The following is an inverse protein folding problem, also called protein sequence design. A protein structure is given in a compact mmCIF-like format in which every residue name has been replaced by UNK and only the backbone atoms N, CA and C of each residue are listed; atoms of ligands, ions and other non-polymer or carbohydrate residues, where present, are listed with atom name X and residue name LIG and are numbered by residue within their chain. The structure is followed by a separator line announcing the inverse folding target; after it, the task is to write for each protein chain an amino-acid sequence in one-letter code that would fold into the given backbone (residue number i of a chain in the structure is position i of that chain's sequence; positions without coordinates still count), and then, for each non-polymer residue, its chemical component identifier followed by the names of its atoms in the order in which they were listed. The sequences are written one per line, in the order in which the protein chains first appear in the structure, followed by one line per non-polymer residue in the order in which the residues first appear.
data_IF_531128293343
#
_entry.id   IF_531128293343
#
_cell.length_a   1.000
_cell.length_b   1.000
_cell.length_c   1.000
_cell.angle_alpha   90.00
_cell.angle_beta   90.00
_cell.angle_gamma   90.00
#
_symmetry.space_group_name_H-M   'P 1'
#
loop_
_entity.id
_entity.type
_entity.pdbx_description
1 polymer ?
#
# COMPACT_ATOMS: atom_id res chain seq x y z
N UNK A 1 -28.14 -16.37 -6.70
CA UNK A 1 -28.58 -15.84 -6.17
C UNK A 1 -29.83 -16.18 -6.54
N UNK A 2 -30.62 -16.51 -5.12
CA UNK A 2 -32.01 -17.05 -4.60
C UNK A 2 -33.10 -16.71 -5.50
N UNK A 3 -32.66 -15.24 -5.35
CA UNK A 3 -33.79 -14.33 -5.59
C UNK A 3 -33.68 -13.96 -7.12
N UNK A 4 -32.25 -13.62 -7.95
CA UNK A 4 -32.35 -13.24 -9.32
C UNK A 4 -31.82 -14.25 -10.25
N UNK A 5 -31.62 -15.43 -9.92
CA UNK A 5 -31.36 -16.81 -10.28
C UNK A 5 -29.40 -16.12 -11.39
N UNK A 6 -28.79 -14.70 -11.06
CA UNK A 6 -27.40 -14.90 -11.58
C UNK A 6 -26.67 -15.50 -10.65
N UNK A 7 -25.55 -15.56 -11.66
CA UNK A 7 -24.02 -16.69 -11.15
C UNK A 7 -23.56 -15.28 -10.20
N UNK A 8 -22.81 -15.85 -9.02
CA UNK A 8 -22.30 -15.06 -8.18
C UNK A 8 -20.76 -15.17 -9.18
N UNK A 9 -20.08 -13.76 -9.33
CA UNK A 9 -19.11 -13.72 -9.94
C UNK A 9 -18.20 -14.55 -8.80
N UNK A 10 -17.12 -15.36 -9.57
CA UNK A 10 -15.94 -16.09 -9.15
C UNK A 10 -15.03 -14.64 -8.27
N UNK A 11 -14.90 -13.80 -8.24
CA UNK A 11 -13.97 -12.65 -7.87
C UNK A 11 -14.34 -12.89 -6.49
N UNK A 12 -15.66 -12.67 -6.15
CA UNK A 12 -16.02 -12.55 -4.42
C UNK A 12 -15.78 -13.44 -3.59
N UNK A 13 -15.32 -15.33 -4.37
CA UNK A 13 -14.63 -16.39 -3.21
C UNK A 13 -12.87 -16.25 -2.92
N UNK A 14 -12.82 -15.48 -4.50
CA UNK A 14 -11.54 -14.97 -4.37
C UNK A 14 -10.92 -13.95 -2.88
N UNK A 15 -11.92 -12.78 -2.76
CA UNK A 15 -11.49 -11.84 -2.11
C UNK A 15 -11.97 -12.54 -0.60
N UNK A 16 -13.10 -13.22 -0.73
CA UNK A 16 -13.23 -13.76 0.71
C UNK A 16 -11.93 -14.72 1.20
N UNK A 17 -11.50 -15.52 0.60
CA UNK A 17 -10.30 -16.25 0.31
C UNK A 17 -9.00 -15.41 0.86
N UNK A 18 -8.78 -14.58 -0.08
CA UNK A 18 -7.83 -13.87 0.86
C UNK A 18 -7.65 -12.65 1.93
N UNK A 19 -9.13 -12.58 2.32
CA UNK A 19 -9.33 -11.71 3.36
C UNK A 19 -8.97 -12.38 4.97
N UNK A 20 -9.77 -13.88 4.77
CA UNK A 20 -9.85 -15.12 5.63
C UNK A 20 -7.98 -15.74 5.94
N UNK A 21 -7.51 -15.79 5.01
CA UNK A 21 -6.34 -15.74 5.19
C UNK A 21 -5.47 -14.50 5.72
N UNK A 22 -5.74 -13.38 5.75
CA UNK A 22 -4.70 -12.14 6.05
C UNK A 22 -5.06 -12.34 7.48
N UNK A 23 -6.53 -12.72 7.93
CA UNK A 23 -6.84 -12.20 9.21
C UNK A 23 -6.15 -13.53 10.07
N UNK A 24 -6.46 -14.91 9.46
CA UNK A 24 -5.59 -15.71 10.26
C UNK A 24 -4.16 -15.21 10.42
N UNK A 25 -3.38 -15.25 9.39
CA UNK A 25 -1.71 -14.54 9.39
C UNK A 25 -1.61 -13.72 10.51
N UNK A 26 -2.57 -12.74 10.69
CA UNK A 26 -2.36 -11.42 11.34
C UNK A 26 -2.47 -11.66 12.87
N UNK A 27 -3.61 -12.75 13.09
CA UNK A 27 -3.89 -13.58 14.33
C UNK A 27 -2.61 -14.10 14.54
N UNK A 28 -2.07 -15.07 14.10
CA UNK A 28 -0.62 -15.89 14.65
C UNK A 28 0.20 -14.79 14.64
N UNK A 29 -0.13 -13.82 14.21
CA UNK A 29 1.36 -13.05 13.91
C UNK A 29 1.06 -11.66 15.28
N UNK A 30 -0.06 -11.61 15.75
CA UNK A 30 -0.01 -10.30 16.77
C UNK A 30 -0.37 -10.89 17.99
N UNK A 31 -0.25 -10.48 18.80
CA UNK A 31 -0.05 -11.17 20.73
C UNK A 31 -1.28 -10.26 21.10
N UNK A 32 -1.41 -9.07 20.98
CA UNK A 32 -2.24 -7.97 21.02
C UNK A 32 -3.56 -7.68 20.36
N UNK A 33 -4.76 -7.85 21.16
CA UNK A 33 -6.05 -7.34 20.67
C UNK A 33 -6.32 -6.31 19.51
N UNK A 34 -5.82 -5.19 20.57
CA UNK A 34 -5.73 -3.75 19.66
C UNK A 34 -4.30 -3.76 17.92
N UNK A 35 -3.65 -4.61 18.60
CA UNK A 35 -2.79 -4.27 17.07
C UNK A 35 -3.48 -5.41 16.16
N UNK A 36 -4.19 -6.60 16.40
CA UNK A 36 -5.31 -7.12 15.26
C UNK A 36 -6.16 -6.39 15.01
N UNK A 37 -6.65 -5.64 15.31
CA UNK A 37 -8.07 -4.73 15.35
C UNK A 37 -7.30 -3.74 13.56
N UNK A 38 -6.50 -2.76 14.73
CA UNK A 38 -5.84 -1.66 13.67
C UNK A 38 -5.08 -2.38 13.01
N UNK A 39 -4.77 -3.55 12.59
CA UNK A 39 -3.85 -4.09 10.97
C UNK A 39 -5.36 -4.56 10.27
N UNK A 40 -6.07 -5.40 10.91
CA UNK A 40 -6.95 -5.68 10.13
C UNK A 40 -7.77 -4.39 9.71
N UNK A 41 -7.58 -3.55 10.37
CA UNK A 41 -8.77 -2.33 9.55
C UNK A 41 -7.92 -1.17 8.82
N UNK A 42 -6.59 -1.21 8.77
CA UNK A 42 -5.64 -1.14 7.87
C UNK A 42 -5.83 -1.42 6.58
N UNK A 43 -5.47 -3.05 6.42
CA UNK A 43 -5.79 -4.03 5.38
C UNK A 43 -7.01 -3.91 4.80
N UNK A 44 -8.41 -3.66 5.30
CA UNK A 44 -9.65 -3.28 4.38
C UNK A 44 -9.58 -2.44 4.13
N UNK A 45 -9.17 -1.51 4.62
CA UNK A 45 -8.56 0.17 4.02
C UNK A 45 -7.68 -0.63 2.42
N UNK A 46 -6.88 -1.16 2.69
CA UNK A 46 -5.94 -1.53 1.68
C UNK A 46 -6.66 -2.08 0.63
N UNK A 47 -6.83 -2.84 0.79
CA UNK A 47 -7.93 -3.96 -0.04
C UNK A 47 -9.26 -2.53 -0.72
N UNK A 48 -9.83 -1.66 -0.21
CA UNK A 48 -10.76 -1.16 -0.73
C UNK A 48 -9.88 -0.13 -1.77
N UNK A 49 -8.82 0.57 -1.41
CA UNK A 49 -8.16 1.33 -2.25
C UNK A 49 -7.36 0.51 -3.71
N UNK A 50 -6.86 -0.73 -3.48
CA UNK A 50 -6.79 -1.87 -4.30
C UNK A 50 -7.58 -2.23 -5.36
N UNK A 51 -8.63 -2.15 -5.02
CA UNK A 51 -9.70 -2.34 -6.01
C UNK A 51 -10.25 -1.31 -6.72
N UNK A 52 -10.48 -0.18 -5.94
CA UNK A 52 -11.29 1.10 -7.08
C UNK A 52 -10.03 1.46 -7.80
N UNK A 53 -8.71 1.55 -7.20
CA UNK A 53 -7.63 1.90 -8.10
C UNK A 53 -7.49 1.01 -9.41
N UNK A 54 -7.53 -0.16 -9.26
CA UNK A 54 -7.47 -0.86 -10.42
C UNK A 54 -8.83 -1.00 -10.98
N UNK A 55 -10.02 -0.09 -10.87
CA UNK A 55 -10.52 -0.33 -11.90
C UNK A 55 -11.07 1.33 -11.86
N UNK A 56 -10.40 1.98 -11.26
CA UNK A 56 -10.99 3.25 -11.73
C UNK A 56 -9.91 4.71 -11.91
N UNK A 57 -8.38 3.79 -11.92
CA UNK A 57 -7.56 4.32 -11.68
C UNK A 57 -7.77 5.77 -10.55
N UNK A 58 -8.42 5.71 -9.72
CA UNK A 58 -8.40 6.95 -8.77
C UNK A 58 -8.06 6.36 -7.12
N UNK A 59 -7.72 7.26 -6.18
CA UNK A 59 -7.37 6.67 -4.92
C UNK A 59 -8.40 7.85 -4.12
N UNK A 60 -9.01 7.58 -3.25
CA UNK A 60 -10.06 8.39 -2.53
C UNK A 60 -9.52 9.42 -1.39
N UNK A 61 -9.86 10.40 -1.72
CA UNK A 61 -8.85 11.20 -0.35
C UNK A 61 -9.26 10.93 0.82
N UNK A 62 -10.52 10.27 1.31
CA UNK A 62 -10.76 10.16 2.83
C UNK A 62 -10.30 9.14 3.06
N UNK A 63 -10.21 7.74 2.38
CA UNK A 63 -9.35 6.65 2.16
C UNK A 63 -7.49 6.77 3.05
N UNK A 64 -7.47 7.46 2.04
CA UNK A 64 -5.60 7.91 2.43
C UNK A 64 -5.95 9.35 3.97
N UNK A 65 -6.62 9.65 4.33
CA UNK A 65 -6.55 10.89 5.61
C UNK A 65 -7.35 9.56 6.27
N UNK A 66 -7.86 8.46 5.79
CA UNK A 66 -8.36 7.29 7.29
C UNK A 66 -6.83 6.75 7.81
N UNK A 67 -6.54 6.48 6.77
CA UNK A 67 -5.08 5.94 6.84
C UNK A 67 -3.94 6.49 7.58
N UNK A 68 -3.70 7.38 6.85
CA UNK A 68 -2.97 8.55 7.58
C UNK A 68 -3.53 8.76 9.03
N UNK A 69 -4.66 8.86 9.59
CA UNK A 69 -5.22 9.02 11.05
C UNK A 69 -4.84 7.76 11.73
N UNK A 70 -5.02 6.56 11.42
CA UNK A 70 -4.90 5.13 11.66
C UNK A 70 -3.03 5.16 11.96
N UNK A 71 -2.50 5.54 10.78
CA UNK A 71 -0.79 5.49 11.15
C UNK A 71 -0.50 6.33 12.29
N UNK A 72 -0.93 7.31 12.56
CA UNK A 72 -0.76 8.49 13.64
C UNK A 72 -1.19 7.66 15.13
N UNK A 73 -2.61 6.88 14.92
CA UNK A 73 -3.03 6.90 16.16
C UNK A 73 -2.64 5.46 17.04
N UNK A 74 -1.83 4.67 16.15
CA UNK A 74 -1.28 3.19 16.63
C UNK A 74 0.33 3.43 17.71
N UNK A 75 0.27 5.62 17.68
CA UNK A 75 1.49 5.96 18.19
C UNK A 75 0.63 6.16 20.10
N UNK A 76 -0.18 6.13 19.88
CA UNK A 76 -0.84 6.65 21.17
C UNK A 76 -1.69 5.08 21.64
N UNK A 77 -1.18 3.90 21.14
CA UNK A 77 -1.93 2.56 21.69
C UNK A 77 -0.38 1.86 21.76
N UNK A 78 -0.27 1.56 23.25
CA UNK A 78 0.55 0.46 23.77
C UNK A 78 0.45 -0.94 22.93
N UNK A 79 1.37 -0.18 21.95
CA UNK A 79 1.61 -1.99 21.03
C UNK A 79 3.05 -2.33 21.42
N UNK A 80 2.89 -3.66 22.45
CA UNK A 80 4.04 -3.97 22.64
C UNK A 80 5.24 -4.85 21.22
N UNK A 81 4.14 -4.99 20.11
CA UNK A 81 4.57 -6.19 19.52
C UNK A 81 4.43 -6.01 18.11
N UNK A 82 4.25 -5.18 17.77
CA UNK A 82 4.41 -3.78 16.40
C UNK A 82 6.36 -4.08 16.22
N UNK A 83 6.71 -4.40 15.33
CA UNK A 83 8.01 -4.32 15.13
C UNK A 83 8.43 -3.04 14.48
N UNK A 84 7.40 -1.86 14.30
CA UNK A 84 7.09 -0.75 13.99
C UNK A 84 6.50 0.59 15.07
N UNK A 85 7.29 0.66 16.06
CA UNK A 85 7.03 1.00 17.51
C UNK A 85 7.88 2.13 17.21
N UNK A 86 7.41 3.09 16.45
CA UNK A 86 8.27 4.57 16.02
C UNK A 86 7.27 5.75 17.35
N UNK A 87 8.46 6.77 17.21
CA UNK A 87 7.72 7.86 18.30
C UNK A 87 7.35 8.78 17.21
N UNK A 88 5.91 9.26 17.92
CA UNK A 88 5.25 10.15 16.69
C UNK A 88 5.79 11.20 15.46
N UNK A 89 7.04 11.34 16.35
CA UNK A 89 8.14 12.06 15.12
C UNK A 89 8.52 11.45 13.99
N UNK A 90 9.14 10.29 14.05
CA UNK A 90 9.26 9.56 12.81
C UNK A 90 8.30 8.69 12.25
N UNK A 91 6.93 8.89 12.83
CA UNK A 91 5.25 8.94 11.85
C UNK A 91 4.94 9.79 10.95
N UNK A 92 5.22 11.13 11.50
CA UNK A 92 5.14 12.57 10.87
C UNK A 92 6.11 12.57 10.22
N UNK A 93 6.93 12.63 10.05
CA UNK A 93 8.38 12.03 9.43
C UNK A 93 8.98 11.60 8.10
N UNK A 94 8.19 10.10 8.31
CA UNK A 94 7.59 9.38 7.24
C UNK A 94 6.74 9.32 6.31
N UNK A 95 5.72 10.36 6.76
CA UNK A 95 4.37 10.57 6.43
C UNK A 95 4.81 11.60 5.63
N UNK A 96 5.79 12.64 6.14
CA UNK A 96 6.14 14.15 5.34
C UNK A 96 7.33 13.84 3.88
N UNK A 97 7.88 12.63 4.12
CA UNK A 97 8.69 12.24 3.45
C UNK A 97 8.20 11.39 1.89
N UNK A 98 7.24 10.50 2.77
CA UNK A 98 6.72 9.49 1.98
C UNK A 98 6.04 10.53 1.21
N UNK A 99 5.22 11.74 1.30
CA UNK A 99 4.42 12.72 0.46
C UNK A 99 5.64 12.56 -0.10
N UNK A 100 6.40 13.79 0.02
CA UNK A 100 7.76 14.63 -1.20
C UNK A 100 7.82 13.59 -1.96
N UNK A 101 8.53 12.38 -1.92
CA UNK A 101 9.15 11.14 -2.65
C UNK A 101 8.40 11.43 -4.13
N UNK A 102 7.23 10.89 -4.03
CA UNK A 102 6.27 10.88 -4.85
C UNK A 102 5.88 12.00 -5.63
N UNK A 103 5.89 13.10 -5.18
CA UNK A 103 5.74 14.95 -5.25
C UNK A 103 6.35 15.25 -6.01
N UNK A 104 7.94 15.13 -5.68
CA UNK A 104 9.18 15.69 -6.29
C UNK A 104 8.92 14.45 -8.08
N UNK A 105 8.74 12.93 -7.44
CA UNK A 105 9.03 12.34 -9.05
C UNK A 105 7.90 12.75 -9.82
N UNK A 106 6.21 13.26 -9.47
CA UNK A 106 5.29 14.29 -10.39
C UNK A 106 6.32 14.99 -10.69
N UNK A 107 6.26 16.42 -10.35
CA UNK A 107 7.11 17.59 -10.75
C UNK A 107 8.01 17.29 -11.34
N UNK A 108 9.00 16.59 -11.01
CA UNK A 108 9.96 16.37 -12.31
C UNK A 108 9.81 16.05 -13.73
N UNK A 109 9.18 14.99 -13.38
CA UNK A 109 8.79 14.07 -14.73
C UNK A 109 7.57 15.71 -15.45
N UNK A 110 6.97 15.65 -14.95
CA UNK A 110 5.77 17.18 -15.55
C UNK A 110 6.87 17.88 -15.76
N UNK A 111 7.86 18.43 -15.40
CA UNK A 111 8.92 19.41 -15.52
C UNK A 111 9.44 18.97 -17.11
N UNK A 112 9.90 17.60 -17.25
CA UNK A 112 10.93 17.34 -18.05
C UNK A 112 10.49 17.02 -19.61
N UNK A 113 9.02 16.43 -19.17
CA UNK A 113 8.39 15.68 -20.25
C UNK A 113 6.67 16.16 -20.85
N UNK A 114 6.34 17.23 -19.88
CA UNK A 114 5.07 17.98 -19.99
C UNK A 114 3.98 16.88 -20.09
N UNK A 115 4.17 15.90 -19.58
CA UNK A 115 3.15 14.59 -19.19
C UNK A 115 2.77 14.77 -17.85
N UNK A 116 2.01 13.98 -17.18
CA UNK A 116 1.74 13.64 -15.51
C UNK A 116 1.68 12.44 -15.65
N UNK A 117 2.60 11.73 -14.96
CA UNK A 117 3.27 10.64 -14.89
C UNK A 117 2.66 9.70 -13.88
N UNK A 118 2.15 10.29 -12.87
CA UNK A 118 1.89 9.56 -11.85
C UNK A 118 0.37 10.88 -10.70
N UNK A 119 -0.87 9.77 -10.51
CA UNK A 119 -1.94 10.67 -9.55
C UNK A 119 -1.12 11.41 -8.49
N UNK A 120 -1.67 12.43 -8.13
CA UNK A 120 -1.27 12.86 -6.18
C UNK A 120 -1.88 12.29 -5.67
N UNK A 121 -3.10 11.12 -6.04
CA UNK A 121 -3.36 9.69 -4.84
C UNK A 121 -2.32 9.23 -4.41
N UNK A 122 -1.05 8.49 -5.31
CA UNK A 122 -0.21 7.88 -4.78
C UNK A 122 0.81 8.33 -3.75
N UNK A 123 0.93 9.82 -4.07
CA UNK A 123 1.78 10.41 -2.91
C UNK A 123 1.23 10.77 -1.90
N UNK A 124 -0.38 10.81 -1.81
CA UNK A 124 -1.32 10.92 -0.41
C UNK A 124 -1.39 9.53 -0.02
N UNK A 125 -1.13 8.21 -0.56
CA UNK A 125 -1.28 6.61 0.18
C UNK A 125 0.16 6.59 0.18
N UNK A 126 1.43 7.17 -0.59
CA UNK A 126 2.71 6.95 0.43
C UNK A 126 3.33 7.99 1.60
N UNK A 127 2.62 8.53 1.78
CA UNK A 127 2.54 9.50 3.24
C UNK A 127 1.43 8.94 3.96
N UNK A 128 0.52 7.98 3.59
CA UNK A 128 -0.32 7.31 5.05
C UNK A 128 0.61 5.77 5.22
N UNK A 129 1.51 5.68 4.08
CA UNK A 129 2.08 4.38 4.47
C UNK A 129 3.84 4.96 5.48
N UNK A 130 3.92 5.87 4.89
CA UNK A 130 5.14 6.85 5.84
C UNK A 130 5.08 7.08 7.63
N UNK A 131 3.60 7.16 7.24
CA UNK A 131 3.11 7.50 8.61
C UNK A 131 2.94 6.08 9.88
N UNK A 132 2.76 4.97 9.10
CA UNK A 132 2.09 4.01 9.64
C UNK A 132 3.97 2.83 9.84
N UNK A 133 4.36 3.73 9.08
CA UNK A 133 5.98 2.29 8.85
C UNK A 133 7.26 3.03 8.90
N UNK A 134 7.29 4.75 9.22
CA UNK A 134 8.08 4.80 9.38
C UNK A 134 9.22 5.53 8.29
N UNK A 135 9.83 6.44 8.35
CA UNK A 135 10.37 6.67 7.14
C UNK A 135 11.78 5.58 6.56
N UNK A 136 12.30 4.84 7.05
CA UNK A 136 12.73 3.85 6.41
C UNK A 136 12.43 2.92 5.51
N UNK A 137 10.83 2.44 6.04
CA UNK A 137 10.03 1.65 4.62
C UNK A 137 9.76 2.61 3.41
N UNK A 138 10.07 3.66 3.05
CA UNK A 138 9.80 4.38 2.22
C UNK A 138 10.64 4.15 0.77
N UNK A 139 12.08 3.67 1.05
CA UNK A 139 13.06 3.21 0.07
C UNK A 139 12.29 2.50 -0.55
N UNK A 140 12.45 1.21 0.84
CA UNK A 140 12.05 -0.38 0.24
C UNK A 140 10.82 -0.46 -0.52
N UNK A 141 9.73 0.38 0.08
CA UNK A 141 8.04 0.13 -0.62
C UNK A 141 8.25 0.34 -2.23
N UNK A 142 8.59 1.98 -2.48
CA UNK A 142 9.34 2.56 -3.72
C UNK A 142 9.87 1.63 -4.71
N UNK A 143 11.45 0.76 -4.32
CA UNK A 143 11.27 0.04 -4.52
C UNK A 143 11.07 -1.78 -5.37
N UNK A 144 10.24 -1.80 -4.00
CA UNK A 144 9.63 -3.16 -4.23
C UNK A 144 7.96 -3.28 -4.99
N UNK A 145 7.89 -1.97 -5.34
CA UNK A 145 6.35 -1.38 -5.95
C UNK A 145 6.64 -1.48 -7.33
N UNK A 146 7.81 -1.06 -7.29
CA UNK A 146 8.46 -0.41 -9.06
C UNK A 146 8.94 -2.10 -9.74
N UNK A 147 9.42 -3.31 -9.24
CA UNK A 147 9.97 -3.95 -9.63
C UNK A 147 8.23 -4.59 -9.45
N UNK A 148 7.77 -4.87 -8.95
CA UNK A 148 6.06 -5.65 -8.67
C UNK A 148 5.56 -4.81 -10.00
N UNK A 149 5.42 -3.99 -10.19
CA UNK A 149 4.70 -3.17 -11.36
C UNK A 149 5.38 -3.50 -12.52
N UNK A 150 6.67 -3.29 -12.77
CA UNK A 150 7.40 -3.76 -13.96
C UNK A 150 7.12 -5.36 -14.22
N UNK A 151 7.22 -6.65 -13.22
CA UNK A 151 7.25 -7.64 -13.45
C UNK A 151 5.63 -8.14 -13.79
N UNK A 152 4.41 -7.32 -13.51
CA UNK A 152 3.02 -7.15 -13.76
C UNK A 152 2.77 -7.23 -15.05
N UNK A 153 3.58 -5.59 -15.87
CA UNK A 153 3.53 -4.81 -16.72
C UNK A 153 4.32 -5.57 -18.17
N UNK A 154 5.26 -6.10 -17.64
CA UNK A 154 6.41 -6.41 -18.70
C UNK A 154 5.66 -7.63 -19.69
N UNK A 155 5.52 -8.37 -19.38
CA UNK A 155 4.20 -9.28 -20.48
C UNK A 155 3.73 -9.24 -21.47
N UNK A 156 2.81 -8.16 -20.45
CA UNK A 156 1.72 -7.10 -21.61
C UNK A 156 2.35 -6.50 -22.62
N UNK A 157 3.52 -6.09 -22.30
CA UNK A 157 4.63 -5.12 -23.18
C UNK A 157 5.30 -5.91 -24.33
N UNK A 158 6.06 -6.84 -24.08
CA UNK A 158 6.24 -8.19 -25.06
C UNK A 158 5.68 -8.66 -25.44
N UNK A 159 4.00 -9.13 -25.48
CA UNK A 159 3.50 -9.46 -26.38
C UNK A 159 2.84 -8.27 -27.15
N UNK A 160 3.20 -7.06 -26.62
CA UNK A 160 2.25 -5.67 -27.85
C UNK A 160 0.76 -5.76 -27.51
N UNK A 161 0.69 -6.59 -26.44
CA UNK A 161 -1.31 -6.29 -26.23
C UNK A 161 -1.55 -4.89 -25.27
N UNK A 162 -0.34 -4.37 -24.47
CA UNK A 162 -0.55 -2.49 -24.61
C UNK A 162 0.75 -1.97 -24.93
N UNK A 163 0.30 -0.60 -25.26
CA UNK A 163 0.77 0.54 -25.02
C UNK A 163 1.49 0.98 -24.34
N UNK A 164 3.19 1.27 -24.38
CA UNK A 164 3.81 1.72 -24.03
C UNK A 164 3.52 3.22 -23.32
N UNK A 165 2.03 3.69 -23.59
CA UNK A 165 1.69 4.87 -23.51
C UNK A 165 0.36 4.84 -22.76
N UNK A 166 -0.01 3.39 -22.41
CA UNK A 166 -1.17 2.99 -21.43
C UNK A 166 -1.14 3.28 -20.01
N UNK A 167 -1.56 4.00 -19.42
CA UNK A 167 -1.91 4.45 -17.89
C UNK A 167 -1.73 3.05 -16.67
N UNK A 168 -0.85 3.24 -15.83
CA UNK A 168 -0.55 1.79 -14.71
C UNK A 168 -1.29 2.54 -13.25
N UNK A 169 -2.21 2.13 -12.71
CA UNK A 169 -2.62 2.48 -11.15
C UNK A 169 -1.61 1.66 -10.58
N UNK A 170 -0.79 2.55 -10.15
CA UNK A 170 0.60 2.90 -9.07
C UNK A 170 0.20 1.82 -7.83
N UNK A 171 -0.91 2.57 -7.29
CA UNK A 171 -1.17 2.35 -5.92
C UNK A 171 -1.25 1.06 -5.61
N UNK A 172 -2.06 -0.34 -6.07
CA UNK A 172 -2.26 -1.13 -5.99
C UNK A 172 -0.44 -2.28 -5.61
N UNK A 173 0.25 -1.96 -6.42
CA UNK A 173 1.80 -2.07 -6.37
C UNK A 173 2.21 -1.27 -5.04
N UNK A 174 2.23 -0.43 -4.79
CA UNK A 174 2.65 0.28 -3.07
C UNK A 174 1.94 -0.50 -2.24
N UNK A 175 0.80 -0.77 -2.14
CA UNK A 175 0.23 -1.65 -1.20
C UNK A 175 0.25 -3.19 -1.05
N UNK A 176 0.73 -3.68 -1.88
CA UNK A 176 1.26 -4.98 -2.26
C UNK A 176 2.97 -4.91 -1.61
N UNK A 177 3.50 -3.50 -1.74
CA UNK A 177 4.97 -3.68 -1.34
C UNK A 177 4.49 -3.35 0.06
N UNK A 178 3.80 -2.63 0.73
CA UNK A 178 3.46 -2.52 2.08
C UNK A 178 3.13 -3.23 2.66
N UNK A 179 2.31 -4.49 2.41
CA UNK A 179 2.32 -5.89 2.68
C UNK A 179 3.06 -6.69 3.42
N UNK A 180 4.03 -6.59 1.86
CA UNK A 180 4.95 -7.26 2.00
C UNK A 180 6.07 -6.55 3.36
N UNK A 181 6.51 -5.03 2.89
CA UNK A 181 6.81 -4.49 4.16
C UNK A 181 7.06 -4.88 5.74
N UNK A 182 5.93 -5.26 5.54
CA UNK A 182 5.36 -5.32 7.13
C UNK A 182 5.70 -6.86 7.57
N UNK A 183 5.83 -8.05 6.57
CA UNK A 183 6.30 -8.94 7.08
C UNK A 183 7.65 -9.33 7.26
N UNK A 184 8.36 -8.83 5.95
CA UNK A 184 9.60 -9.17 5.62
C UNK A 184 10.10 -8.01 6.06
N UNK A 185 10.24 -6.81 6.56
CA UNK A 185 10.66 -4.89 6.38
C UNK A 185 11.83 -5.63 7.06
N UNK A 186 12.04 -6.01 8.53
CA UNK A 186 12.71 -5.78 9.96
C UNK A 186 13.87 -7.02 8.96
N UNK A 187 13.62 -7.91 8.33
CA UNK A 187 14.83 -8.99 8.07
C UNK A 187 15.54 -8.48 7.04
N UNK A 188 15.02 -7.85 5.82
CA UNK A 188 15.70 -7.26 4.63
C UNK A 188 16.54 -6.43 5.31
N UNK A 189 15.97 -5.15 6.02
CA UNK A 189 17.38 -4.85 6.71
C UNK A 189 18.39 -5.15 7.29
N UNK A 190 18.13 -5.97 8.37
CA UNK A 190 18.90 -7.22 9.05
C UNK A 190 20.01 -7.51 8.03
N UNK A 191 19.64 -7.87 6.66
CA UNK A 191 20.36 -8.21 5.98
C UNK A 191 21.43 -7.39 5.14
N UNK A 192 20.43 -6.16 4.70
CA UNK A 192 21.16 -4.79 4.22
C UNK A 192 22.17 -4.00 4.81
N UNK A 193 22.31 -4.04 5.87
CA UNK A 193 23.46 -3.24 7.52
C UNK A 193 23.95 -4.21 7.84
N UNK A 194 24.29 -5.51 6.85
CA UNK A 194 25.65 -6.79 7.52
C UNK A 194 26.62 -6.59 6.47
#
# INVERSE_FOLDING_TARGET
CRQCNKKISINYFFVELIIGIFFITIFLYTSNYFDFILINLILILFLIIFFIDLKHFIIPDILNFSLIFLGLLKNFIPTKNLNFNYDIEQSIIGGVVGYLTIWIIIFLYKKLKNLDAMGLGDAKLMAAIGTFFGLKSIPLILFFSSITALLIVLPSLINKTRNLKAEIPFGPYILISAVFYYFYGDKIYQILLI
#
